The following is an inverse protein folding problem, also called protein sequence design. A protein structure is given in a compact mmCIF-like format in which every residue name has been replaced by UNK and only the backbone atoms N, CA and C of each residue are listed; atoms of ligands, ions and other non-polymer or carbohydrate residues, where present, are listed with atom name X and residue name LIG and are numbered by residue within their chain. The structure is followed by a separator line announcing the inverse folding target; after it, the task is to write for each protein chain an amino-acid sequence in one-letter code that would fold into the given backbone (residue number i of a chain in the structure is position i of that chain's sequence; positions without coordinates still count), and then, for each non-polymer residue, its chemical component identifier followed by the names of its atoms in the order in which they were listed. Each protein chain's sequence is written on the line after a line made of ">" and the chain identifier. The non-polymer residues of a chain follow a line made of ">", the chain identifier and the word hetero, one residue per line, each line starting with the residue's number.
data_IF_116006513693
#
_entry.id   IF_116006513693
#
_cell.length_a   1.000
_cell.length_b   1.000
_cell.length_c   1.000
_cell.angle_alpha   90.00
_cell.angle_beta   90.00
_cell.angle_gamma   90.00
#
_symmetry.space_group_name_H-M   'P 1'
#
loop_
_entity.id
_entity.type
_entity.pdbx_description
1 polymer ?
#
# COMPACT_ATOMS: atom_id res chain seq x y z
N UNK A 1 -49.05 26.12 -37.90
CA UNK A 1 -49.26 24.90 -38.27
C UNK A 1 -48.23 24.03 -37.04
N UNK A 2 -49.22 23.53 -35.87
CA UNK A 2 -47.67 22.56 -35.07
C UNK A 2 -47.12 21.55 -35.97
N UNK A 3 -45.85 20.77 -36.56
CA UNK A 3 -45.49 19.81 -37.02
C UNK A 3 -45.57 18.72 -35.61
N UNK A 4 -46.80 17.79 -36.07
CA UNK A 4 -46.49 17.09 -34.92
C UNK A 4 -45.40 15.69 -35.07
N UNK A 5 -44.61 15.66 -33.99
CA UNK A 5 -43.52 14.71 -34.04
C UNK A 5 -44.24 13.11 -34.35
N UNK A 6 -43.75 12.41 -35.36
CA UNK A 6 -44.16 11.22 -35.22
C UNK A 6 -43.42 10.33 -34.68
N UNK A 7 -44.30 8.81 -34.24
CA UNK A 7 -43.48 7.82 -33.53
C UNK A 7 -42.05 7.10 -33.81
N UNK A 8 -42.22 7.44 -35.54
CA UNK A 8 -41.25 6.87 -36.01
C UNK A 8 -39.88 7.54 -35.60
N UNK A 9 -40.26 8.62 -35.83
CA UNK A 9 -39.28 10.05 -35.67
C UNK A 9 -38.51 9.64 -33.94
N UNK A 10 -39.69 9.35 -33.52
CA UNK A 10 -38.84 9.19 -32.06
C UNK A 10 -38.30 8.06 -31.62
N UNK A 11 -38.60 6.59 -32.34
CA UNK A 11 -38.07 5.91 -32.33
C UNK A 11 -36.45 5.41 -32.84
N UNK A 12 -36.04 6.05 -34.52
CA UNK A 12 -35.34 6.11 -34.90
C UNK A 12 -33.71 6.82 -33.58
N UNK A 13 -34.86 7.64 -33.28
CA UNK A 13 -33.84 8.53 -32.22
C UNK A 13 -33.04 8.08 -30.90
N UNK A 14 -34.08 7.18 -30.45
CA UNK A 14 -33.57 6.53 -29.34
C UNK A 14 -32.98 5.08 -29.45
N UNK A 15 -33.34 4.54 -30.65
CA UNK A 15 -32.07 3.82 -31.30
C UNK A 15 -30.63 4.05 -31.82
N UNK A 16 -30.52 5.06 -32.59
CA UNK A 16 -29.37 5.92 -32.41
C UNK A 16 -28.10 6.07 -31.15
N UNK A 17 -29.22 6.73 -30.18
CA UNK A 17 -28.97 6.78 -28.60
C UNK A 17 -28.33 5.88 -28.18
N UNK A 18 -28.69 4.62 -28.00
CA UNK A 18 -28.79 3.25 -27.57
C UNK A 18 -27.76 2.78 -28.20
N UNK A 19 -27.09 3.15 -29.21
CA UNK A 19 -26.23 2.34 -30.57
C UNK A 19 -25.20 2.80 -29.85
N UNK A 20 -25.02 4.54 -29.69
CA UNK A 20 -23.85 4.87 -29.38
C UNK A 20 -23.68 4.84 -27.92
N UNK A 21 -24.99 5.04 -27.34
CA UNK A 21 -24.53 4.58 -25.93
C UNK A 21 -23.87 3.59 -25.38
N UNK A 22 -24.16 2.39 -26.03
CA UNK A 22 -23.79 1.15 -25.86
C UNK A 22 -21.83 0.67 -26.06
N UNK A 23 -21.79 1.75 -26.94
CA UNK A 23 -20.12 1.60 -27.45
C UNK A 23 -19.36 2.50 -26.42
N UNK A 24 -19.90 3.99 -26.16
CA UNK A 24 -19.68 4.63 -25.18
C UNK A 24 -19.05 4.84 -24.19
N UNK A 25 -19.97 3.84 -23.62
CA UNK A 25 -19.89 3.32 -22.13
C UNK A 25 -18.88 2.21 -21.44
N UNK A 26 -18.75 1.40 -22.54
CA UNK A 26 -17.33 0.39 -22.25
C UNK A 26 -15.88 1.15 -21.74
N UNK A 27 -15.74 1.94 -23.26
CA UNK A 27 -14.82 2.80 -23.81
C UNK A 27 -14.81 3.77 -22.62
N UNK A 28 -14.94 4.89 -22.04
CA UNK A 28 -15.36 5.51 -21.48
C UNK A 28 -14.82 4.88 -19.99
N UNK A 29 -15.57 3.59 -19.80
CA UNK A 29 -14.74 3.08 -18.66
C UNK A 29 -13.74 2.43 -18.27
N UNK A 30 -13.14 1.63 -19.48
CA UNK A 30 -11.58 2.05 -19.75
C UNK A 30 -10.94 3.13 -19.77
N UNK A 31 -11.52 4.05 -19.98
CA UNK A 31 -10.62 5.49 -20.37
C UNK A 31 -10.29 5.92 -19.24
N UNK A 32 -11.46 5.91 -18.22
CA UNK A 32 -11.64 6.24 -16.58
C UNK A 32 -10.63 5.65 -15.66
N UNK A 33 -10.80 4.46 -16.25
CA UNK A 33 -9.75 3.38 -15.56
C UNK A 33 -8.04 3.30 -15.33
N UNK A 34 -7.96 3.72 -17.17
CA UNK A 34 -6.38 4.09 -17.17
C UNK A 34 -5.69 5.50 -16.85
N UNK A 35 -7.17 6.36 -16.50
CA UNK A 35 -6.44 7.81 -15.94
C UNK A 35 -6.17 7.32 -14.62
N UNK A 36 -7.31 6.23 -13.93
CA UNK A 36 -6.74 6.46 -12.38
C UNK A 36 -5.48 6.05 -12.27
N UNK A 37 -4.99 4.65 -13.24
CA UNK A 37 -3.70 4.28 -12.57
C UNK A 37 -2.86 4.78 -13.38
N UNK A 38 -3.01 5.50 -14.33
CA UNK A 38 -1.61 6.90 -14.66
C UNK A 38 -1.99 7.98 -13.74
N UNK A 39 -2.69 8.26 -12.75
CA UNK A 39 -2.25 8.98 -11.26
C UNK A 39 -1.68 8.12 -10.08
N UNK A 40 -2.01 6.66 -9.92
CA UNK A 40 -1.28 6.05 -8.93
C UNK A 40 0.00 5.72 -9.42
N UNK A 41 0.36 5.77 -10.81
CA UNK A 41 1.80 5.22 -10.95
C UNK A 41 2.83 7.05 -10.73
N UNK A 42 2.18 7.89 -10.89
CA UNK A 42 2.70 9.17 -11.00
C UNK A 42 2.49 9.74 -9.21
N UNK A 43 2.09 8.41 -8.46
CA UNK A 43 2.27 8.72 -7.33
C UNK A 43 3.06 8.34 -6.91
N UNK A 44 3.62 7.03 -6.90
CA UNK A 44 4.67 5.76 -6.66
C UNK A 44 5.58 6.67 -7.16
N UNK A 45 6.13 7.42 -8.13
CA UNK A 45 7.07 8.02 -8.93
C UNK A 45 7.53 8.97 -7.85
N UNK A 46 6.73 10.33 -7.54
CA UNK A 46 6.58 10.86 -6.72
C UNK A 46 6.97 10.61 -4.96
N UNK A 47 6.73 9.13 -5.00
CA UNK A 47 7.62 8.95 -3.48
C UNK A 47 9.13 8.62 -3.62
N UNK A 48 9.12 7.96 -4.82
CA UNK A 48 10.85 7.59 -5.42
C UNK A 48 11.30 8.70 -5.37
N UNK A 49 11.22 9.96 -5.77
CA UNK A 49 11.66 11.08 -6.07
C UNK A 49 12.02 11.70 -4.49
N UNK A 50 11.16 11.47 -4.03
CA UNK A 50 10.94 11.87 -2.44
C UNK A 50 12.34 11.24 -1.25
N UNK A 51 12.26 10.30 -1.59
CA UNK A 51 12.94 9.09 -1.04
C UNK A 51 14.36 9.70 -1.80
N UNK A 52 14.53 9.25 -2.66
CA UNK A 52 16.11 9.87 -3.36
C UNK A 52 16.53 11.02 -2.78
N UNK A 53 15.84 11.89 -2.75
CA UNK A 53 16.32 13.58 -2.58
C UNK A 53 16.52 13.12 -0.63
N UNK A 54 15.52 13.05 -0.42
CA UNK A 54 15.54 12.47 1.32
C UNK A 54 17.38 11.92 1.35
N UNK A 55 17.42 10.65 0.70
CA UNK A 55 18.68 9.92 0.82
C UNK A 55 19.72 11.15 0.17
N UNK A 56 19.87 11.95 -0.37
CA UNK A 56 20.97 12.71 -0.98
C UNK A 56 20.94 13.68 0.49
N UNK A 57 19.80 14.38 1.21
CA UNK A 57 19.91 15.02 2.15
C UNK A 57 20.44 14.62 3.64
N UNK A 58 20.61 13.01 3.70
CA UNK A 58 20.89 12.80 4.90
C UNK A 58 21.78 11.49 4.46
N UNK A 59 23.37 12.10 4.32
CA UNK A 59 24.70 11.21 4.23
C UNK A 59 24.31 10.38 3.42
N UNK A 60 23.41 10.27 2.43
CA UNK A 60 23.24 8.77 1.62
C UNK A 60 22.81 7.77 2.31
N UNK A 61 21.89 8.06 3.46
CA UNK A 61 21.27 6.86 4.19
C UNK A 61 19.73 6.76 4.07
N UNK A 62 19.37 5.89 3.50
CA UNK A 62 18.04 5.24 3.61
C UNK A 62 16.80 6.15 4.17
N UNK A 63 15.36 6.72 3.78
CA UNK A 63 14.42 7.41 5.13
C UNK A 63 14.43 5.60 5.42
N UNK A 64 14.18 6.12 7.11
CA UNK A 64 13.74 5.05 8.13
C UNK A 64 12.06 4.70 7.38
N UNK A 65 11.82 3.31 8.23
CA UNK A 65 10.10 3.23 7.94
C UNK A 65 9.62 3.92 9.26
N UNK A 66 10.38 3.52 9.93
CA UNK A 66 9.68 4.19 11.05
C UNK A 66 10.62 3.63 12.58
N UNK A 67 10.92 4.97 13.52
CA UNK A 67 11.18 4.56 14.76
C UNK A 67 10.51 5.55 15.76
N UNK A 68 11.10 5.21 17.24
CA UNK A 68 10.48 5.79 18.16
C UNK A 68 10.82 7.06 18.60
N UNK A 69 10.28 8.03 18.29
CA UNK A 69 10.47 9.67 18.65
C UNK A 69 10.50 9.78 20.23
N UNK A 70 11.59 9.89 20.92
CA UNK A 70 12.25 9.98 22.19
C UNK A 70 11.81 11.11 23.02
N UNK A 71 11.90 12.19 21.62
CA UNK A 71 12.51 13.60 21.90
C UNK A 71 10.58 14.51 23.06
N UNK A 72 9.49 13.59 23.03
CA UNK A 72 8.31 14.01 23.69
C UNK A 72 8.35 13.34 24.44
N UNK A 73 8.90 13.64 25.70
CA UNK A 73 7.93 12.61 27.73
C UNK A 73 7.01 11.98 27.90
N UNK A 74 6.37 13.28 27.10
CA UNK A 74 5.03 13.38 27.45
C UNK A 74 3.88 12.42 26.54
N UNK A 75 4.38 11.69 25.38
CA UNK A 75 3.82 10.98 24.51
C UNK A 75 4.59 9.70 23.58
N UNK A 76 3.90 8.74 23.10
CA UNK A 76 4.55 7.97 23.04
C UNK A 76 4.52 7.82 21.51
N UNK A 77 5.21 9.03 20.78
CA UNK A 77 5.15 9.07 19.39
C UNK A 77 6.28 8.40 18.45
N UNK A 78 5.88 8.21 16.93
CA UNK A 78 6.75 7.28 16.12
C UNK A 78 6.73 8.06 15.25
N UNK A 79 8.28 8.25 14.63
CA UNK A 79 8.06 8.95 13.61
C UNK A 79 8.32 8.08 12.14
N UNK A 80 7.42 8.00 11.37
CA UNK A 80 7.22 7.33 9.92
C UNK A 80 8.11 7.75 8.81
N UNK A 81 8.34 7.32 7.56
CA UNK A 81 8.27 7.81 6.49
C UNK A 81 7.19 8.32 5.62
N UNK A 82 6.13 7.82 5.56
CA UNK A 82 4.93 8.67 5.40
C UNK A 82 4.23 9.82 6.01
N UNK A 83 4.03 9.25 7.60
CA UNK A 83 3.49 10.20 8.60
C UNK A 83 4.18 9.73 10.32
N UNK A 84 3.82 10.92 11.19
CA UNK A 84 3.79 10.41 12.36
C UNK A 84 2.30 9.90 13.24
N UNK A 85 2.93 9.05 13.77
CA UNK A 85 1.77 8.26 14.65
C UNK A 85 2.39 8.31 16.02
N UNK A 86 0.86 9.04 17.06
CA UNK A 86 1.00 9.02 18.05
C UNK A 86 0.42 7.69 18.57
N UNK A 87 0.90 6.98 19.53
CA UNK A 87 0.22 6.14 20.49
C UNK A 87 -0.63 6.27 21.33
N UNK A 88 -0.13 7.59 22.04
CA UNK A 88 -0.99 8.48 23.11
C UNK A 88 -2.18 8.79 22.87
N UNK A 89 -2.43 9.23 21.47
CA UNK A 89 -3.97 9.71 21.06
C UNK A 89 -4.19 8.39 19.97
N UNK A 90 -3.84 7.71 19.66
CA UNK A 90 -3.50 7.01 18.27
C UNK A 90 -4.36 8.28 17.00
N UNK A 91 -3.30 8.62 17.00
CA UNK A 91 -3.96 9.77 15.69
C UNK A 91 -2.51 9.46 14.93
N UNK A 92 -2.53 9.75 13.60
CA UNK A 92 -1.68 9.95 12.28
C UNK A 92 -1.95 11.04 11.87
N UNK A 93 -0.26 11.97 11.75
CA UNK A 93 -0.38 13.17 11.15
C UNK A 93 0.34 13.25 9.77
N UNK A 94 0.17 12.85 8.41
CA UNK A 94 0.96 12.77 7.34
C UNK A 94 1.87 14.05 6.71
N UNK A 95 1.28 15.15 7.80
CA UNK A 95 2.36 16.41 7.61
C UNK A 95 3.18 16.65 8.04
N UNK A 96 3.51 15.37 9.12
CA UNK A 96 4.42 15.37 9.90
C UNK A 96 5.37 13.87 9.11
N UNK A 97 5.11 13.11 8.55
CA UNK A 97 5.97 12.13 7.77
C UNK A 97 7.66 12.46 7.53
N UNK A 98 8.71 11.79 7.59
CA UNK A 98 10.08 12.22 7.31
C UNK A 98 9.92 12.42 5.54
N UNK A 99 9.13 11.92 4.59
CA UNK A 99 9.13 12.67 3.39
C UNK A 99 8.46 13.65 2.95
N UNK A 100 7.59 14.10 3.79
CA UNK A 100 6.37 15.04 3.76
C UNK A 100 7.26 16.35 3.28
N UNK A 101 8.44 16.96 3.59
CA UNK A 101 8.96 18.00 2.94
C UNK A 101 9.57 18.07 1.57
N UNK A 102 9.50 16.88 1.11
CA UNK A 102 9.62 16.38 -0.07
C UNK A 102 8.69 16.48 -1.32
N UNK A 103 7.60 16.34 -0.78
CA UNK A 103 6.32 15.27 -1.22
C UNK A 103 5.40 16.54 -1.61
N UNK A 104 5.48 17.89 -0.28
CA UNK A 104 5.01 18.57 0.14
C UNK A 104 2.97 18.73 -0.23
N UNK A 105 2.96 17.23 -0.18
CA UNK A 105 1.24 17.00 -0.19
C UNK A 105 0.95 15.44 0.41
N UNK A 106 -0.02 15.79 0.80
CA UNK A 106 -0.61 14.10 1.69
C UNK A 106 -1.22 13.50 0.45
N UNK A 107 -1.65 13.96 -0.55
CA UNK A 107 -2.28 13.18 -1.36
C UNK A 107 -1.77 12.43 -2.69
N UNK A 108 -0.59 12.33 -2.40
CA UNK A 108 0.27 11.63 -2.67
C UNK A 108 -0.17 10.09 -2.59
N UNK A 109 -0.53 9.98 -1.32
CA UNK A 109 -0.73 8.64 -0.35
C UNK A 109 -2.27 8.17 -0.95
N UNK A 110 -2.78 9.02 -1.57
CA UNK A 110 -4.48 8.37 -2.05
C UNK A 110 -4.12 8.08 -3.31
N UNK A 111 -4.03 6.32 -3.90
CA UNK A 111 -4.61 5.60 -5.29
C UNK A 111 -6.28 6.28 -5.23
N UNK A 112 -6.72 6.50 -6.63
CA UNK A 112 -7.57 6.63 -6.89
C UNK A 112 -8.11 5.38 -7.36
N UNK A 113 -7.78 4.23 -7.48
CA UNK A 113 -8.10 2.94 -7.40
C UNK A 113 -7.99 2.04 -6.11
N UNK A 114 -7.59 2.88 -5.06
CA UNK A 114 -7.65 2.19 -3.39
C UNK A 114 -8.73 2.59 -2.94
N UNK A 115 -10.18 3.02 -3.27
CA UNK A 115 -10.89 3.43 -2.61
C UNK A 115 -11.89 2.09 -1.75
N UNK A 116 -11.32 1.21 -1.92
CA UNK A 116 -11.70 0.03 -1.07
C UNK A 116 -11.24 -0.32 0.33
N UNK A 117 -9.89 0.30 0.23
CA UNK A 117 -9.04 0.12 1.28
C UNK A 117 -9.48 1.30 2.26
N UNK A 118 -10.05 0.09 3.61
CA UNK A 118 -10.65 1.27 4.91
C UNK A 118 -9.59 1.47 5.70
N UNK A 119 -9.65 2.85 6.70
CA UNK A 119 -8.62 3.23 7.66
C UNK A 119 -8.55 4.72 6.81
N UNK A 120 -8.27 5.68 7.68
CA UNK A 120 -8.10 7.55 7.69
C UNK A 120 -6.77 7.46 7.60
N UNK A 121 -6.09 6.65 8.33
CA UNK A 121 -4.26 6.70 9.16
C UNK A 121 -3.29 5.60 8.21
N UNK A 122 -2.90 5.74 7.00
CA UNK A 122 -1.91 5.51 6.45
C UNK A 122 -2.30 5.23 4.81
N UNK A 123 -1.09 4.83 3.97
CA UNK A 123 -0.88 5.14 3.18
C UNK A 123 -1.57 4.11 2.04
N UNK A 124 -1.90 4.10 0.44
CA UNK A 124 -2.27 3.03 -0.05
C UNK A 124 -0.87 2.37 -0.31
N UNK A 125 0.09 2.89 -0.26
CA UNK A 125 1.32 2.89 -0.65
C UNK A 125 2.21 2.46 0.69
N UNK A 126 3.12 1.29 0.81
CA UNK A 126 3.53 0.97 1.70
C UNK A 126 5.07 0.64 1.29
N UNK A 127 6.18 0.80 2.17
CA UNK A 127 7.56 0.99 1.70
C UNK A 127 8.26 -0.37 2.27
N UNK A 128 9.08 -0.77 1.56
CA UNK A 128 10.12 -2.31 1.37
C UNK A 128 10.89 -1.77 2.36
N UNK A 129 10.54 -2.31 3.93
CA UNK A 129 11.89 -1.80 4.90
C UNK A 129 12.25 -3.22 5.44
N UNK A 130 12.53 -4.23 4.45
CA UNK A 130 13.22 -5.38 4.44
C UNK A 130 13.95 -5.54 4.20
N UNK A 131 14.74 -4.17 2.76
CA UNK A 131 15.21 -4.40 2.37
C UNK A 131 16.31 -2.56 1.76
N UNK A 132 15.20 -1.81 2.48
CA UNK A 132 15.65 -0.56 2.53
C UNK A 132 15.64 0.06 4.39
N UNK A 133 15.86 -0.99 4.87
CA UNK A 133 15.98 -0.60 6.76
C UNK A 133 16.63 -1.56 7.64
N UNK A 134 17.55 -1.48 8.35
CA UNK A 134 18.29 -2.22 9.75
C UNK A 134 17.15 -1.90 10.35
N UNK A 135 16.78 -3.45 10.98
CA UNK A 135 15.88 -3.75 12.28
C UNK A 135 17.46 -3.46 13.36
N UNK A 136 16.99 -2.24 14.32
CA UNK A 136 17.72 -2.24 15.83
C UNK A 136 16.84 -2.58 16.94
N UNK A 137 17.22 -3.89 17.50
CA UNK A 137 16.70 -4.09 19.00
C UNK A 137 16.36 -3.00 19.88
N UNK A 138 15.14 -3.09 20.32
CA UNK A 138 14.60 -2.00 21.01
C UNK A 138 15.34 -1.73 22.18
N UNK A 139 15.77 -0.35 22.22
CA UNK A 139 15.95 0.52 23.65
C UNK A 139 14.71 1.50 23.48
N UNK A 140 13.44 1.42 23.18
CA UNK A 140 12.51 1.47 23.49
C UNK A 140 11.78 0.94 24.60
N UNK A 141 11.21 1.56 25.26
CA UNK A 141 10.91 1.47 26.95
C UNK A 141 9.32 0.69 26.39
N UNK A 142 8.81 1.00 25.42
CA UNK A 142 7.20 0.17 25.05
C UNK A 142 7.53 -0.76 24.09
N UNK A 143 8.88 -1.16 23.87
CA UNK A 143 8.97 -2.84 23.22
C UNK A 143 9.15 -2.60 21.53
N UNK A 144 8.58 -1.39 20.51
CA UNK A 144 8.24 -1.17 19.46
C UNK A 144 9.93 -1.24 18.88
N UNK A 145 9.95 -1.50 17.75
CA UNK A 145 10.83 -1.88 16.76
C UNK A 145 11.17 -0.64 16.23
N UNK A 146 12.47 -0.17 15.70
CA UNK A 146 13.23 1.08 15.15
C UNK A 146 13.57 0.23 14.31
N UNK A 147 12.96 0.58 12.79
CA UNK A 147 13.15 0.62 11.70
C UNK A 147 14.47 1.63 10.78
N UNK A 148 15.68 1.54 10.98
CA UNK A 148 16.44 2.20 10.75
C UNK A 148 16.49 2.51 9.24
N UNK A 149 16.94 3.91 8.36
CA UNK A 149 17.80 3.74 7.51
C UNK A 149 19.05 3.08 7.47
N UNK A 150 19.07 2.36 6.25
CA UNK A 150 20.50 1.62 5.84
C UNK A 150 21.18 2.98 5.30
N UNK A 151 22.41 2.67 4.90
CA UNK A 151 23.55 3.63 4.05
C UNK A 151 23.06 2.85 2.97
N UNK A 152 23.06 3.75 1.30
CA UNK A 152 22.27 3.39 0.11
C UNK A 152 23.22 2.53 -0.64
N UNK A 153 24.76 2.81 -0.07
CA UNK A 153 25.46 1.63 -0.41
C UNK A 153 25.26 0.36 -0.46
N UNK A 154 24.76 -0.24 0.71
CA UNK A 154 24.14 -1.47 1.46
C UNK A 154 23.44 -2.20 0.28
N UNK A 155 22.71 -0.98 -0.38
CA UNK A 155 21.58 -1.34 -1.47
C UNK A 155 22.60 -2.37 -2.79
N UNK A 156 22.63 -3.01 -2.78
CA UNK A 156 23.47 -3.63 -4.18
C UNK A 156 23.03 -3.83 -5.55
N UNK A 157 21.82 -4.06 -5.59
CA UNK A 157 20.88 -3.53 -6.85
C UNK A 157 20.37 -2.35 -7.02
N UNK A 158 20.59 -1.07 -6.71
CA UNK A 158 18.83 -0.27 -6.91
C UNK A 158 17.88 -0.46 -7.59
N UNK A 159 18.95 -0.87 -8.86
CA UNK A 159 17.80 -0.60 -9.88
C UNK A 159 16.52 -2.05 -9.97
N UNK A 160 17.50 -2.88 -8.92
CA UNK A 160 16.56 -4.03 -9.20
C UNK A 160 15.62 -4.27 -7.86
N UNK A 161 15.94 -3.30 -6.56
CA UNK A 161 15.08 -3.39 -5.39
C UNK A 161 14.38 -2.16 -5.10
N UNK A 162 13.27 -3.11 -4.80
CA UNK A 162 11.76 -2.33 -4.61
C UNK A 162 11.79 -1.30 -3.29
N UNK A 163 11.94 0.04 -3.26
CA UNK A 163 11.89 0.64 -1.97
C UNK A 163 10.39 1.25 -1.93
N UNK A 164 9.23 1.13 -2.40
CA UNK A 164 7.59 1.12 -2.63
C UNK A 164 6.73 0.78 -3.79
N UNK A 165 5.30 0.16 -2.92
CA UNK A 165 4.49 0.35 -3.89
C UNK A 165 3.37 -0.23 -3.36
N UNK A 166 2.55 -0.26 -4.43
CA UNK A 166 0.79 -0.50 -3.63
C UNK A 166 0.66 -1.47 -2.21
N UNK A 167 0.20 -1.34 -1.50
CA UNK A 167 -0.06 -2.17 -0.60
C UNK A 167 -1.16 -2.02 -0.11
N UNK A 168 -2.12 -3.14 0.49
CA UNK A 168 -2.87 -3.65 1.44
C UNK A 168 -2.80 -4.60 2.58
N UNK A 169 -3.35 -4.27 4.06
CA UNK A 169 -3.49 -5.47 4.65
C UNK A 169 -4.70 -6.05 4.72
N UNK A 170 -4.49 -7.69 4.53
CA UNK A 170 -5.76 -8.24 5.06
C UNK A 170 -6.13 -8.27 6.43
N UNK A 171 -7.65 -7.88 6.54
CA UNK A 171 -8.14 -8.52 7.85
C UNK A 171 -8.54 -9.78 7.99
N UNK A 172 -8.35 -10.71 9.62
CA UNK A 172 -8.58 -12.37 8.86
C UNK A 172 -9.80 -11.96 9.54
N UNK A 173 -10.39 -11.62 10.69
CA UNK A 173 -11.23 -11.34 11.66
C UNK A 173 -12.81 -10.67 10.60
N UNK A 174 -12.46 -9.55 9.61
CA UNK A 174 -13.35 -9.20 9.27
C UNK A 174 -13.55 -8.63 7.87
N UNK A 175 -12.55 -9.72 7.31
CA UNK A 175 -12.13 -9.82 5.61
C UNK A 175 -12.06 -8.73 4.81
N UNK A 176 -11.74 -7.22 5.55
CA UNK A 176 -11.22 -6.71 5.02
C UNK A 176 -10.24 -5.83 4.50
N UNK A 177 -10.17 -4.83 3.43
CA UNK A 177 -8.76 -4.49 3.07
C UNK A 177 -8.63 -3.16 4.02
N UNK A 178 -7.11 -2.76 4.61
CA UNK A 178 -6.91 -2.08 5.16
C UNK A 178 -5.78 -1.11 4.81
N UNK A 179 -5.40 0.81 4.81
CA UNK A 179 -4.73 1.16 4.20
C UNK A 179 -3.47 0.43 4.84
N UNK A 180 -2.20 0.34 4.34
CA UNK A 180 -0.90 -0.44 4.92
C UNK A 180 0.31 0.14 4.38
N UNK A 181 1.19 1.10 5.37
CA UNK A 181 2.68 1.31 4.93
C UNK A 181 3.54 0.62 5.05
N UNK A 182 3.00 -0.32 4.78
CA UNK A 182 4.46 -1.12 5.07
C UNK A 182 4.42 -2.33 3.52
N UNK A 183 5.82 -2.31 3.02
CA UNK A 183 5.41 -3.36 1.45
C UNK A 183 6.46 -4.73 2.05
N UNK A 184 5.33 -5.87 2.84
CA UNK A 184 6.22 -7.42 3.03
C UNK A 184 6.59 -8.03 2.28
N UNK A 185 7.67 -8.59 1.78
CA UNK A 185 7.69 -9.96 1.41
C UNK A 185 6.50 -10.82 1.70
N UNK A 186 6.30 -11.81 0.48
CA UNK A 186 5.57 -13.34 1.11
C UNK A 186 6.50 -13.51 1.99
N UNK A 187 5.90 -14.17 3.17
CA UNK A 187 6.65 -14.86 4.42
C UNK A 187 6.57 -14.01 5.72
N UNK A 188 6.40 -12.59 6.04
CA UNK A 188 6.94 -12.04 6.92
C UNK A 188 5.84 -12.03 7.97
N UNK A 189 5.03 -13.23 7.98
CA UNK A 189 4.36 -13.40 9.48
C UNK A 189 3.11 -12.47 9.66
N UNK A 190 3.21 -11.78 8.94
CA UNK A 190 1.14 -11.03 9.07
C UNK A 190 1.20 -11.37 7.05
N UNK A 191 0.10 -10.94 7.28
CA UNK A 191 -0.21 -11.20 5.77
C UNK A 191 -0.67 -9.72 5.17
N UNK A 192 0.20 -9.60 4.64
CA UNK A 192 0.10 -8.10 3.95
C UNK A 192 -0.25 -8.33 2.53
N UNK A 193 -0.57 -8.43 1.24
CA UNK A 193 -0.80 -8.31 0.02
C UNK A 193 -0.61 -7.20 -0.72
N UNK A 194 0.27 -7.55 -1.74
CA UNK A 194 -0.15 -6.19 -2.55
C UNK A 194 -1.39 -6.82 -3.39
N UNK A 195 -1.59 -5.20 -3.46
CA UNK A 195 -2.87 -5.58 -4.20
C UNK A 195 -2.94 -5.19 -5.66
N UNK A 196 -3.68 -6.54 -6.24
CA UNK A 196 -3.46 -6.25 -8.20
C UNK A 196 -5.03 -4.78 -8.41
N UNK A 197 -4.70 -3.76 -8.04
CA UNK A 197 -6.33 -2.64 -7.94
C UNK A 197 -5.75 -2.14 -9.28
N UNK A 198 -4.67 -2.03 -10.31
CA UNK A 198 -4.86 -0.95 -11.14
C UNK A 198 -5.05 -2.18 -12.76
N UNK A 199 -6.30 -3.00 -12.45
CA UNK A 199 -6.92 -3.99 -13.68
C UNK A 199 -5.51 -4.99 -14.06
N UNK A 200 -6.08 -6.05 -14.59
CA UNK A 200 -5.04 -7.56 -14.69
C UNK A 200 -4.43 -7.94 -14.10
N UNK A 201 -4.67 -7.81 -12.70
CA UNK A 201 -3.92 -7.75 -11.53
C UNK A 201 -2.64 -7.44 -11.03
N UNK A 202 -2.51 -6.01 -11.86
CA UNK A 202 -1.40 -5.25 -11.51
C UNK A 202 -0.98 -4.22 -10.39
N UNK A 203 0.30 -3.66 -9.91
CA UNK A 203 0.35 -2.89 -9.03
C UNK A 203 1.36 -1.98 -9.58
N UNK A 204 1.26 -1.18 -8.85
CA UNK A 204 2.66 0.21 -9.32
C UNK A 204 3.84 -0.28 -7.86
N UNK A 205 4.98 -0.55 -8.64
CA UNK A 205 5.91 -0.07 -7.82
C UNK A 205 7.37 0.89 -8.01
N UNK A 206 7.85 0.88 -7.13
CA UNK A 206 9.12 2.44 -7.21
C UNK A 206 10.29 1.36 -6.69
N UNK A 207 11.23 1.71 -7.55
CA UNK A 207 12.71 1.23 -7.13
C UNK A 207 13.44 2.38 -6.25
N UNK A 208 14.45 1.84 -5.96
CA UNK A 208 15.47 2.78 -4.35
C UNK A 208 16.12 3.58 -5.87
N UNK A 209 16.29 3.47 -7.42
CA UNK A 209 17.15 4.29 -8.01
C UNK A 209 16.27 5.44 -8.40
N UNK A 210 15.02 5.26 -8.20
CA UNK A 210 13.84 6.19 -8.29
C UNK A 210 12.66 5.86 -9.22
N UNK A 211 12.72 4.69 -10.23
CA UNK A 211 12.01 4.49 -11.42
C UNK A 211 10.94 3.68 -10.93
N UNK A 212 9.86 3.96 -11.59
CA UNK A 212 8.50 3.52 -11.24
C UNK A 212 7.69 2.61 -12.24
N UNK A 213 7.10 1.44 -12.37
CA UNK A 213 6.92 0.48 -13.28
C UNK A 213 5.23 -0.24 -12.49
N UNK A 214 4.43 -0.15 -13.31
CA UNK A 214 3.16 -1.25 -13.14
C UNK A 214 3.39 -2.97 -13.51
N UNK A 215 3.27 -3.76 -12.05
CA UNK A 215 3.70 -5.16 -12.62
C UNK A 215 2.81 -5.61 -12.46
N UNK A 216 2.83 -6.93 -13.11
CA UNK A 216 1.54 -8.02 -12.93
C UNK A 216 1.77 -8.59 -11.66
N UNK A 217 1.10 -8.99 -10.40
CA UNK A 217 1.08 -9.56 -9.77
C UNK A 217 1.75 -11.21 -10.10
N UNK A 218 1.78 -12.14 -8.91
CA UNK A 218 1.43 -13.61 -8.94
C UNK A 218 0.72 -13.65 -7.37
N UNK A 219 -0.31 -14.74 -8.06
CA UNK A 219 -1.68 -14.86 -7.42
C UNK A 219 -0.63 -16.50 -6.28
N UNK A 220 -0.96 -16.29 -4.98
CA UNK A 220 -0.54 -17.01 -3.82
C UNK A 220 -1.22 -18.16 -3.91
N UNK A 221 -0.28 -19.60 -4.31
CA UNK A 221 -0.61 -20.74 -4.53
C UNK A 221 -0.70 -21.95 -3.34
N UNK A 222 0.00 -21.12 -2.17
CA UNK A 222 -0.80 -21.85 -0.85
C UNK A 222 -0.78 -20.50 0.01
N UNK A 223 -1.47 -21.11 1.67
CA UNK A 223 -1.34 -19.88 2.72
C UNK A 223 -0.34 -20.80 3.94
N UNK A 224 -0.26 -19.82 5.09
CA UNK A 224 0.11 -20.62 5.75
C UNK A 224 -0.78 -21.40 6.62
N UNK A 225 -0.10 -22.14 7.25
CA UNK A 225 -1.18 -23.27 8.27
C UNK A 225 -1.73 -21.90 9.25
N UNK A 226 -1.07 -20.99 10.01
CA UNK A 226 -1.50 -20.44 10.99
C UNK A 226 -2.79 -19.48 10.14
N UNK A 227 -2.67 -18.95 9.10
CA UNK A 227 -3.82 -18.02 8.46
C UNK A 227 -4.95 -19.59 8.30
N UNK A 228 -4.98 -20.30 7.68
CA UNK A 228 -6.27 -21.60 7.23
C UNK A 228 -6.39 -21.80 8.92
N UNK A 229 -5.84 -21.84 9.96
CA UNK A 229 -6.37 -21.49 11.21
C UNK A 229 -7.06 -20.90 11.77
N UNK A 230 -7.03 -19.35 10.81
CA UNK A 230 -7.67 -18.32 11.07
C UNK A 230 -9.30 -18.34 10.16
N UNK A 231 -9.33 -19.55 9.48
CA UNK A 231 -10.64 -20.02 8.29
C UNK A 231 -10.03 -18.88 7.52
N UNK A 232 -9.13 -18.34 6.87
CA UNK A 232 -8.67 -17.59 5.71
C UNK A 232 -8.51 -18.32 4.70
N UNK A 233 -9.19 -18.40 3.71
CA UNK A 233 -8.68 -19.24 2.01
C UNK A 233 -7.88 -18.46 0.91
N UNK A 234 -7.21 -19.00 0.16
CA UNK A 234 -7.06 -18.30 -0.94
C UNK A 234 -8.22 -17.93 -1.94
N UNK A 235 -9.34 -18.18 -1.67
CA UNK A 235 -10.07 -17.60 -2.35
C UNK A 235 -10.54 -16.20 -1.60
N UNK A 236 -10.01 -15.46 -0.48
CA UNK A 236 -10.49 -14.79 0.24
C UNK A 236 -9.26 -13.44 -0.87
N UNK A 237 -7.88 -14.50 -0.67
CA UNK A 237 -7.39 -13.25 -1.36
C UNK A 237 -7.36 -13.17 -3.09
N UNK A 238 -8.08 -13.68 -3.19
CA UNK A 238 -8.75 -13.95 -4.97
C UNK A 238 -9.45 -12.80 -5.57
N UNK A 239 -10.97 -12.95 -4.29
CA UNK A 239 -11.65 -12.16 -4.36
C UNK A 239 -11.46 -10.81 -4.31
N UNK A 240 -10.23 -10.29 -3.16
CA UNK A 240 -9.79 -8.77 -2.77
C UNK A 240 -8.11 -8.36 -4.00
N UNK A 241 -8.23 -9.27 -4.82
CA UNK A 241 -7.20 -8.72 -5.60
C UNK A 241 -5.26 -9.10 -5.07
N UNK A 242 -5.29 -9.78 -4.47
CA UNK A 242 -3.94 -9.77 -3.16
C UNK A 242 -3.22 -10.82 -3.92
N UNK A 243 -1.99 -10.47 -4.31
CA UNK A 243 -0.67 -11.00 -4.54
C UNK A 243 0.69 -10.58 -3.98
N UNK A 244 1.70 -11.19 -4.80
CA UNK A 244 2.78 -10.74 -3.94
C UNK A 244 3.52 -10.42 -5.79
N UNK A 245 4.79 -10.17 -5.68
CA UNK A 245 5.55 -9.60 -6.67
C UNK A 245 6.48 -10.64 -6.56
N UNK A 246 6.82 -11.38 -7.57
CA UNK A 246 8.02 -12.41 -8.00
C UNK A 246 8.83 -11.91 -8.80
N UNK A 247 10.04 -10.69 -8.01
CA UNK A 247 10.73 -9.93 -8.99
C UNK A 247 12.23 -10.17 -7.68
N UNK A 248 13.33 -9.94 -8.43
CA UNK A 248 14.78 -9.67 -7.60
C UNK A 248 14.28 -8.70 -6.58
N UNK A 249 14.76 -8.71 -5.33
CA UNK A 249 14.80 -7.92 -4.29
C UNK A 249 12.90 -8.10 -3.52
N UNK A 250 12.20 -8.46 -3.95
CA UNK A 250 10.69 -9.39 -3.25
C UNK A 250 10.78 -10.83 -3.67
N UNK A 251 11.60 -11.67 -2.55
CA UNK A 251 11.73 -12.96 -2.46
C UNK A 251 9.96 -13.64 -2.62
N UNK A 252 9.96 -14.52 -3.34
CA UNK A 252 8.62 -15.40 -3.11
C UNK A 252 9.43 -16.55 -1.72
N UNK A 253 8.53 -16.18 -0.93
CA UNK A 253 8.50 -17.31 0.08
C UNK A 253 7.91 -18.43 -0.70
N UNK A 254 8.50 -19.72 -1.65
CA UNK A 254 8.12 -21.31 -1.67
C UNK A 254 8.04 -21.60 -0.68
N UNK A 255 8.77 -21.60 0.91
CA UNK A 255 8.02 -22.10 1.76
C UNK A 255 8.23 -21.62 3.21
N UNK A 256 7.15 -21.19 3.69
CA UNK A 256 6.94 -20.40 5.19
C UNK A 256 7.89 -21.09 6.48
N UNK A 257 8.71 -21.54 6.17
CA UNK A 257 9.68 -22.67 7.13
C UNK A 257 10.64 -22.04 7.65
N UNK A 258 11.22 -20.60 6.93
CA UNK A 258 12.41 -19.92 7.39
C UNK A 258 12.22 -19.10 8.64
N UNK A 259 12.91 -19.06 9.71
CA UNK A 259 12.10 -18.60 10.87
C UNK A 259 12.77 -17.39 10.78
N UNK A 260 13.10 -16.54 9.75
CA UNK A 260 13.97 -14.92 9.68
C UNK A 260 12.58 -14.20 11.03
N UNK A 261 12.88 -14.38 12.18
CA UNK A 261 12.00 -13.55 13.44
C UNK A 261 11.54 -12.68 13.15
N UNK A 262 10.05 -12.01 13.60
CA UNK A 262 10.09 -11.86 14.84
C UNK A 262 8.25 -12.15 14.74
N UNK A 263 6.82 -12.55 15.07
CA UNK A 263 5.41 -12.22 15.22
C UNK A 263 4.87 -10.89 15.30
N UNK A 264 3.90 -10.54 15.12
CA UNK A 264 2.94 -9.95 15.64
C UNK A 264 3.13 -8.34 15.64
N UNK A 265 2.93 -7.58 14.34
CA UNK A 265 1.80 -6.29 14.44
C UNK A 265 0.87 -6.34 14.38
N UNK A 266 0.38 -7.77 15.22
CA UNK A 266 -1.11 -7.49 15.71
C UNK A 266 -1.91 -7.10 16.99
N UNK A 267 -0.61 -6.26 17.33
CA UNK A 267 -0.72 -5.36 18.32
C UNK A 267 -1.75 -3.65 18.17
N UNK A 268 -1.65 -3.58 17.09
CA UNK A 268 -2.43 -2.18 16.36
C UNK A 268 -3.29 -1.87 16.28
N UNK A 269 -4.29 -3.34 15.64
CA UNK A 269 -5.48 -3.47 15.29
C UNK A 269 -6.57 -4.42 15.97
N UNK A 270 -6.05 -4.87 17.31
CA UNK A 270 -7.18 -5.75 18.07
C UNK A 270 -7.51 -5.16 18.81
N UNK A 271 -7.11 -3.53 18.95
CA UNK A 271 -8.20 -2.55 20.21
C UNK A 271 -9.33 -2.60 19.84
N UNK A 272 -10.16 -2.95 18.71
CA UNK A 272 -11.47 -3.05 18.70
C UNK A 272 -11.95 -3.52 20.07
N UNK A 273 -13.23 -2.53 20.17
CA UNK A 273 -14.22 -2.90 20.70
C UNK A 273 -14.23 -4.37 21.97
N UNK A 274 -13.71 -3.60 23.11
CA UNK A 274 -14.79 -3.87 24.69
C UNK A 274 -15.09 -2.52 25.28
N UNK A 275 -15.90 -1.67 24.73
CA UNK A 275 -16.97 -1.12 25.35
C UNK A 275 -18.12 -1.52 25.88
N UNK A 276 -18.07 -2.54 27.04
CA UNK A 276 -19.00 -2.62 27.84
C UNK A 276 -18.70 -3.92 28.21
N UNK A 277 -18.57 -4.13 29.19
CA UNK A 277 -18.67 -5.84 30.13
C UNK A 277 -18.43 -5.05 31.67
N UNK A 278 -19.92 -4.41 32.43
CA UNK A 278 -20.13 -4.56 33.57
C UNK A 278 -21.27 -5.58 33.87
#
# INVERSE_FOLDING_TARGET
>A
MRRAFTLIELLVVITIIAILAAILFPVFAQAKRAAKSAVCISNTKQMALAYVLYTQDYDDVTVPMYYYDGDNSDTSDYQGWFSRFSATDYTDDPKKGLLYPYMRTTSVADCPDGAQLVGLTGSAYGMNSWLVSDFELPNDPYGVVNLMGIPYGKIEEPADTVAFGDSAQFGFWDKQLYRYDWLTPPGAGSPPGQQGRHGDFRANFAWTDGHSKSMRLTRYATLPSWLADQGVTLADFDRNNLGGLTYKGMPVVESWSDPLYLPSIYYFLDQKVHVGGS
#
